data_IF_557509177393
#
_entry.id   IF_557509177393
#
_cell.length_a   1.000
_cell.length_b   1.000
_cell.length_c   1.000
_cell.angle_alpha   90.00
_cell.angle_beta   90.00
_cell.angle_gamma   90.00
#
_symmetry.space_group_name_H-M   'P 1'
#
loop_
_entity.id
_entity.type
_entity.pdbx_description
1 polymer ?
#
# COMPACT_ATOMS: atom_id res chain seq x y z
N UNK A 1 7.89 -2.20 -16.39
CA UNK A 1 9.04 -2.71 -15.72
C UNK A 1 9.34 -3.56 -15.08
N UNK A 2 8.91 -3.32 -13.90
CA UNK A 2 9.15 -3.77 -12.43
C UNK A 2 7.93 -5.21 -12.37
N UNK A 3 6.42 -4.91 -12.64
CA UNK A 3 6.08 -6.11 -12.80
C UNK A 3 6.24 -7.20 -14.05
N UNK A 4 6.61 -6.71 -14.66
CA UNK A 4 7.23 -7.66 -15.97
C UNK A 4 8.75 -8.36 -15.05
N UNK A 5 9.85 -8.09 -14.61
CA UNK A 5 10.40 -8.40 -13.93
C UNK A 5 9.92 -9.65 -12.87
N UNK A 6 9.15 -8.82 -12.17
CA UNK A 6 8.06 -10.22 -11.12
C UNK A 6 7.90 -11.34 -11.80
N UNK A 7 6.67 -11.13 -13.04
CA UNK A 7 6.49 -11.87 -13.62
C UNK A 7 7.29 -12.90 -14.12
N UNK A 8 8.87 -12.72 -14.78
CA UNK A 8 9.24 -13.42 -14.51
C UNK A 8 10.37 -13.90 -13.00
N UNK A 9 9.90 -13.55 -12.32
CA UNK A 9 10.61 -13.89 -10.91
C UNK A 9 11.72 -13.45 -10.43
N UNK A 10 12.01 -12.26 -11.41
CA UNK A 10 13.27 -11.62 -11.17
C UNK A 10 13.02 -10.83 -10.26
N UNK A 11 13.09 -10.85 -8.70
CA UNK A 11 12.76 -9.77 -7.71
C UNK A 11 13.89 -9.26 -7.53
N UNK A 12 15.45 -9.88 -7.74
CA UNK A 12 17.08 -9.18 -7.29
C UNK A 12 16.93 -8.01 -8.03
N UNK A 13 16.74 -7.79 -9.76
CA UNK A 13 17.06 -6.96 -10.60
C UNK A 13 16.29 -5.65 -10.01
N UNK A 14 14.83 -5.69 -9.79
CA UNK A 14 14.11 -4.50 -9.16
C UNK A 14 14.62 -3.93 -8.36
N UNK A 15 15.26 -4.78 -6.82
CA UNK A 15 15.37 -4.71 -5.52
C UNK A 15 17.35 -4.17 -5.73
N UNK A 16 17.95 -4.00 -6.65
CA UNK A 16 19.52 -3.44 -7.09
C UNK A 16 19.26 -2.15 -7.51
N UNK A 17 18.37 -2.12 -8.70
CA UNK A 17 18.12 -0.85 -9.44
C UNK A 17 17.61 0.26 -8.68
N UNK A 18 16.66 -0.53 -7.34
CA UNK A 18 15.45 0.86 -6.55
C UNK A 18 17.15 0.90 -5.43
N UNK A 19 17.30 0.42 -4.93
CA UNK A 19 18.95 0.62 -4.36
C UNK A 19 19.64 1.24 -4.29
N UNK A 20 20.08 1.10 -5.47
CA UNK A 20 21.16 2.16 -6.35
C UNK A 20 20.37 3.41 -6.58
N UNK A 21 19.32 3.41 -7.20
CA UNK A 21 18.60 4.93 -7.56
C UNK A 21 18.33 5.32 -6.02
N UNK A 22 17.83 4.77 -4.88
CA UNK A 22 18.07 5.89 -3.97
C UNK A 22 19.23 6.14 -3.06
N UNK A 23 20.34 5.35 -3.16
CA UNK A 23 21.40 5.75 -2.88
C UNK A 23 21.97 6.87 -3.49
N UNK A 24 22.01 6.99 -5.55
CA UNK A 24 21.91 8.13 -5.76
C UNK A 24 21.12 9.40 -5.55
N UNK A 25 19.98 9.23 -5.60
CA UNK A 25 19.03 9.87 -4.94
C UNK A 25 19.81 11.29 -3.70
N UNK A 26 19.99 10.23 -2.65
CA UNK A 26 20.58 10.80 -1.38
C UNK A 26 21.77 11.52 -1.88
N UNK A 27 22.71 11.10 -2.44
CA UNK A 27 23.96 11.73 -3.13
C UNK A 27 23.36 12.93 -3.81
N UNK A 28 22.90 12.99 -5.02
CA UNK A 28 22.74 14.15 -5.52
C UNK A 28 21.93 14.94 -5.09
N UNK A 29 20.49 14.57 -3.87
CA UNK A 29 20.18 15.56 -3.04
C UNK A 29 21.35 16.42 -2.11
N UNK A 30 22.33 15.60 -1.64
CA UNK A 30 23.55 16.04 -0.67
C UNK A 30 24.38 17.35 -1.15
N UNK A 31 24.59 16.58 -2.85
CA UNK A 31 25.07 17.43 -3.17
C UNK A 31 24.54 19.03 -3.80
N UNK A 32 23.25 18.89 -4.59
CA UNK A 32 22.96 19.95 -4.93
C UNK A 32 22.13 20.67 -3.73
N UNK A 33 21.67 20.29 -3.25
CA UNK A 33 21.02 21.24 -1.44
C UNK A 33 22.13 21.78 -0.95
N UNK A 34 23.24 20.61 -0.64
CA UNK A 34 24.37 21.72 0.63
C UNK A 34 25.60 21.94 -0.61
N UNK A 35 26.00 21.28 -2.12
CA UNK A 35 27.30 22.19 -2.69
C UNK A 35 26.93 22.94 -2.76
N UNK A 36 25.84 23.10 -4.38
CA UNK A 36 25.50 23.71 -4.92
C UNK A 36 24.36 25.12 -4.41
N UNK A 37 23.66 24.55 -2.84
CA UNK A 37 22.77 26.12 -2.46
C UNK A 37 21.41 26.05 -3.24
N UNK A 38 20.88 24.60 -3.47
CA UNK A 38 20.25 24.95 -4.63
C UNK A 38 18.27 24.73 -4.01
N UNK A 39 18.68 24.59 -2.58
CA UNK A 39 17.65 24.07 -1.65
C UNK A 39 16.39 22.87 -1.89
N UNK A 40 15.49 23.89 -2.02
CA UNK A 40 14.41 23.04 -2.52
C UNK A 40 14.38 22.35 -3.62
N UNK A 41 14.84 23.32 -4.26
CA UNK A 41 14.91 23.26 -6.29
C UNK A 41 15.83 21.87 -6.28
N UNK A 42 17.21 21.75 -5.35
CA UNK A 42 17.90 20.73 -5.61
C UNK A 42 17.56 19.35 -5.24
N UNK A 43 16.43 19.63 -4.08
CA UNK A 43 16.36 18.32 -3.91
C UNK A 43 15.05 17.68 -4.72
N UNK A 44 14.49 18.35 -5.90
CA UNK A 44 13.54 18.18 -6.52
C UNK A 44 14.27 17.59 -7.97
N UNK A 45 15.13 18.53 -8.38
CA UNK A 45 16.11 17.86 -9.23
C UNK A 45 16.95 16.55 -9.09
N UNK A 46 17.46 16.52 -8.06
CA UNK A 46 18.11 15.21 -7.57
C UNK A 46 17.32 14.03 -7.67
N UNK A 47 15.88 14.15 -7.01
CA UNK A 47 14.80 13.32 -7.36
C UNK A 47 14.31 13.21 -8.64
N UNK A 48 14.26 13.65 -9.61
CA UNK A 48 13.63 13.80 -10.99
C UNK A 48 15.04 13.22 -11.44
N UNK A 49 16.17 13.30 -11.53
CA UNK A 49 17.70 12.83 -12.09
C UNK A 49 17.28 11.31 -11.55
N UNK A 50 17.56 10.96 -10.16
CA UNK A 50 17.64 9.71 -10.03
C UNK A 50 16.19 8.57 -10.36
N UNK A 51 15.12 9.28 -10.57
CA UNK A 51 13.82 8.50 -11.09
C UNK A 51 14.13 8.11 -12.62
N UNK A 52 15.01 9.55 -13.52
CA UNK A 52 14.77 8.86 -14.92
C UNK A 52 16.34 7.91 -15.30
N UNK A 53 16.77 8.15 -14.16
CA UNK A 53 17.94 7.18 -14.35
C UNK A 53 17.53 5.70 -14.12
N UNK A 54 16.63 5.61 -13.41
CA UNK A 54 16.24 4.36 -12.92
C UNK A 54 15.42 3.38 -14.06
N UNK A 55 14.51 4.78 -14.64
CA UNK A 55 13.48 4.38 -15.36
C UNK A 55 14.26 3.89 -16.74
N UNK A 56 15.43 4.67 -16.90
CA UNK A 56 16.03 4.22 -18.20
C UNK A 56 16.95 3.01 -17.85
N UNK A 57 17.38 2.68 -16.98
CA UNK A 57 18.01 1.51 -16.72
C UNK A 57 16.66 -0.19 -17.00
N UNK A 58 15.85 0.46 -16.28
CA UNK A 58 13.96 -0.94 -16.37
C UNK A 58 14.22 -0.86 -17.91
N UNK A 59 14.20 0.58 -18.53
CA UNK A 59 13.25 -0.16 -20.47
C UNK A 59 14.74 -0.38 -20.87
N UNK A 60 15.70 -0.40 -20.74
CA UNK A 60 17.17 -1.04 -21.16
C UNK A 60 17.31 -2.73 -21.24
N UNK A 61 16.66 -3.16 -19.53
CA UNK A 61 16.48 -4.40 -19.05
C UNK A 61 15.44 -4.85 -20.01
N UNK A 62 14.29 -4.28 -19.97
CA UNK A 62 12.76 -4.88 -20.61
C UNK A 62 13.44 -5.18 -22.19
N UNK A 63 13.72 -3.73 -22.81
CA UNK A 63 14.12 -4.39 -24.12
C UNK A 63 15.20 -5.00 -24.67
N UNK A 64 16.40 -5.21 -23.48
CA UNK A 64 17.37 -6.56 -23.55
C UNK A 64 15.82 -8.28 -23.57
N UNK A 65 15.05 -7.87 -22.52
CA UNK A 65 14.65 -9.05 -22.60
C UNK A 65 13.94 -9.74 -23.68
N UNK A 66 13.11 -8.10 -24.30
CA UNK A 66 12.06 -8.39 -25.69
C UNK A 66 13.31 -8.89 -26.41
N UNK A 67 14.33 -8.42 -26.66
CA UNK A 67 15.05 -9.40 -27.86
C UNK A 67 15.34 -10.75 -27.46
N UNK A 68 16.12 -11.13 -26.23
CA UNK A 68 16.32 -12.17 -26.26
C UNK A 68 15.33 -13.23 -26.30
N UNK A 69 14.06 -12.63 -25.88
CA UNK A 69 12.45 -13.58 -26.47
C UNK A 69 11.71 -13.65 -27.48
N UNK A 70 12.50 -13.50 -28.63
CA UNK A 70 12.26 -13.01 -30.04
C UNK A 70 11.01 -12.17 -29.86
N UNK A 71 10.98 -11.23 -29.02
CA UNK A 71 9.19 -10.54 -28.75
C UNK A 71 8.70 -9.14 -29.41
N UNK A 72 8.06 -9.01 -30.49
CA UNK A 72 8.05 -8.23 -31.25
C UNK A 72 7.64 -6.97 -30.77
N UNK A 73 8.75 -6.16 -31.49
CA UNK A 73 8.28 -4.41 -30.54
C UNK A 73 7.54 -3.81 -31.22
N UNK A 74 6.50 -4.16 -31.96
CA UNK A 74 5.85 -3.70 -32.92
C UNK A 74 4.60 -3.59 -31.98
N UNK A 75 4.20 -2.51 -31.59
CA UNK A 75 2.72 -2.12 -30.09
C UNK A 75 1.32 -2.64 -31.46
N UNK A 76 1.17 -3.97 -30.60
CA UNK A 76 -0.16 -4.56 -30.91
C UNK A 76 -1.64 -3.44 -30.37
N UNK A 77 -2.23 -3.49 -31.84
CA UNK A 77 -3.01 -2.29 -30.99
C UNK A 77 -4.26 -2.88 -29.64
N UNK A 78 -3.88 -4.70 -29.84
CA UNK A 78 -5.11 -5.35 -28.91
C UNK A 78 -3.96 -5.06 -27.54
N UNK A 79 -2.39 -5.30 -27.41
CA UNK A 79 -2.34 -5.57 -26.43
C UNK A 79 -2.42 -4.17 -25.59
N UNK A 80 -2.26 -3.15 -26.57
CA UNK A 80 -2.20 -1.81 -26.19
C UNK A 80 -3.35 -1.25 -24.95
N UNK A 81 -4.59 -1.91 -25.64
CA UNK A 81 -5.78 -1.80 -25.58
C UNK A 81 -5.96 -2.67 -24.20
N UNK A 82 -5.48 -3.33 -24.01
CA UNK A 82 -5.49 -4.66 -23.02
C UNK A 82 -4.96 -4.11 -21.91
N UNK A 83 -3.65 -3.38 -22.03
CA UNK A 83 -3.05 -3.02 -20.90
C UNK A 83 -3.70 -1.54 -20.74
N UNK A 84 -4.42 -0.81 -21.49
CA UNK A 84 -4.90 0.69 -20.99
C UNK A 84 -5.99 0.26 -20.39
N UNK A 85 -6.85 -1.01 -20.60
CA UNK A 85 -8.17 -1.39 -19.78
C UNK A 85 -7.97 -1.58 -18.94
N UNK A 86 -6.79 -2.51 -18.25
CA UNK A 86 -6.11 -2.95 -16.90
C UNK A 86 -5.99 -1.67 -15.69
N UNK A 87 -4.69 -1.24 -16.59
CA UNK A 87 -4.19 0.42 -16.20
C UNK A 87 -5.37 1.25 -15.45
N UNK A 88 -6.52 1.34 -16.33
CA UNK A 88 -7.37 2.01 -15.89
C UNK A 88 -8.20 1.63 -15.35
N UNK A 89 -8.48 0.53 -14.71
CA UNK A 89 -9.22 -0.23 -13.48
C UNK A 89 -8.08 0.17 -12.17
N UNK A 90 -6.81 -0.20 -12.05
CA UNK A 90 -5.59 0.08 -11.38
C UNK A 90 -5.79 1.56 -10.79
N UNK A 91 -5.45 2.36 -11.56
CA UNK A 91 -5.75 3.75 -11.71
C UNK A 91 -6.86 4.03 -10.77
N UNK A 92 -8.53 3.52 -11.18
CA UNK A 92 -9.53 4.07 -10.36
C UNK A 92 -9.59 3.14 -8.95
N UNK A 93 -8.94 2.14 -8.26
CA UNK A 93 -8.65 1.18 -7.76
C UNK A 93 -7.76 2.53 -6.68
N UNK A 94 -6.57 2.74 -7.27
CA UNK A 94 -5.47 3.51 -6.64
C UNK A 94 -6.33 5.23 -6.19
N UNK A 95 -7.09 5.84 -6.80
CA UNK A 95 -7.79 7.31 -6.40
C UNK A 95 -8.67 6.74 -5.68
N UNK A 96 -9.48 5.69 -5.26
CA UNK A 96 -10.71 5.63 -4.17
C UNK A 96 -9.92 5.69 -3.05
N UNK A 97 -8.79 4.49 -2.90
CA UNK A 97 -7.80 4.75 -1.97
C UNK A 97 -6.94 6.55 -1.04
N UNK A 98 -6.59 6.66 -2.42
CA UNK A 98 -6.13 8.22 -1.68
C UNK A 98 -7.01 9.24 -1.51
N UNK A 99 -8.49 9.04 -2.47
CA UNK A 99 -9.76 9.98 -1.47
C UNK A 99 -9.86 9.44 -0.40
N UNK A 100 -9.75 7.64 0.15
CA UNK A 100 -10.15 7.57 1.71
C UNK A 100 -9.15 7.98 2.50
N UNK A 101 -7.78 8.30 2.20
CA UNK A 101 -7.02 8.73 2.72
C UNK A 101 -6.57 10.43 2.85
N UNK A 102 -7.54 10.90 2.04
CA UNK A 102 -7.15 12.52 2.02
C UNK A 102 -8.66 12.99 2.64
N UNK A 103 -9.70 11.83 2.57
CA UNK A 103 -10.85 12.54 3.36
C UNK A 103 -10.37 12.44 5.44
N UNK A 104 -9.70 10.92 5.31
CA UNK A 104 -9.50 10.90 6.43
C UNK A 104 -8.63 12.16 7.62
N UNK A 105 -7.65 12.90 6.37
CA UNK A 105 -6.39 14.11 6.53
C UNK A 105 -7.79 15.34 7.03
N UNK A 106 -8.73 15.00 5.98
CA UNK A 106 -9.64 16.49 6.08
C UNK A 106 -10.41 16.74 7.56
N UNK A 107 -10.88 15.01 7.86
CA UNK A 107 -11.38 14.97 9.03
C UNK A 107 -10.78 15.48 10.38
N UNK A 108 -9.11 14.46 10.35
CA UNK A 108 -8.68 14.93 11.30
C UNK A 108 -7.80 16.32 11.56
N UNK A 109 -8.11 16.93 10.61
CA UNK A 109 -7.95 18.73 10.36
C UNK A 109 -9.21 19.44 10.88
N UNK A 110 -10.41 18.83 10.66
CA UNK A 110 -11.05 19.76 11.33
C UNK A 110 -11.63 19.15 13.14
N UNK A 111 -10.38 18.32 13.35
CA UNK A 111 -10.95 18.00 14.82
C UNK A 111 -9.96 18.82 15.72
N UNK A 112 -9.09 19.44 14.98
CA UNK A 112 -7.93 20.70 15.65
C UNK A 112 -6.47 19.94 15.59
N UNK A 113 -5.86 20.92 15.95
CA UNK A 113 -4.21 20.92 15.02
C UNK A 113 -3.52 19.69 15.73
N UNK A 114 -3.78 19.50 16.96
CA UNK A 114 -3.02 18.59 18.00
C UNK A 114 -3.74 17.12 17.67
N UNK A 115 -4.74 16.83 17.12
CA UNK A 115 -5.77 15.81 16.45
C UNK A 115 -4.77 15.49 14.88
N UNK A 116 -4.75 16.33 14.22
CA UNK A 116 -4.11 16.25 13.01
C UNK A 116 -2.74 15.97 13.63
N UNK A 117 -1.57 16.43 13.96
CA UNK A 117 -0.31 15.97 14.49
C UNK A 117 -0.83 14.54 14.95
N UNK A 118 -1.60 13.99 15.71
CA UNK A 118 -1.24 12.64 16.34
C UNK A 118 -1.86 11.96 15.50
N UNK A 119 -2.50 12.23 14.56
CA UNK A 119 -2.78 11.40 13.20
C UNK A 119 -1.59 10.98 12.03
N UNK A 120 -1.25 12.16 12.00
CA UNK A 120 0.40 12.19 11.18
C UNK A 120 1.44 11.26 11.65
N UNK A 121 1.33 11.36 12.71
CA UNK A 121 2.48 10.29 13.75
C UNK A 121 1.89 8.71 13.60
N UNK A 122 0.35 8.79 13.33
CA UNK A 122 0.04 7.43 13.85
C UNK A 122 -0.22 6.61 12.14
N UNK A 123 -0.21 7.43 10.95
CA UNK A 123 0.11 7.32 9.88
C UNK A 123 1.07 7.03 9.51
N UNK A 124 2.05 7.62 10.01
CA UNK A 124 3.52 7.73 9.53
C UNK A 124 4.07 6.21 10.10
N UNK A 125 3.88 5.69 11.65
CA UNK A 125 3.63 4.54 12.06
C UNK A 125 3.38 3.03 11.23
N UNK A 126 1.88 3.40 10.73
CA UNK A 126 1.29 2.37 9.86
C UNK A 126 1.90 2.45 8.77
N UNK A 127 2.13 3.61 7.89
CA UNK A 127 3.29 3.47 6.94
C UNK A 127 4.12 2.55 6.72
N UNK A 128 5.12 2.71 7.62
CA UNK A 128 6.33 1.88 7.71
C UNK A 128 5.89 0.55 7.96
N UNK A 129 5.05 -0.09 8.89
CA UNK A 129 4.52 -1.33 9.00
C UNK A 129 3.70 -1.94 8.01
N UNK A 130 3.54 -1.03 6.91
CA UNK A 130 2.31 -1.11 5.79
C UNK A 130 3.39 -1.69 4.50
N UNK A 131 5.05 -1.03 4.77
CA UNK A 131 6.14 -1.43 3.81
C UNK A 131 6.40 -2.84 4.00
N UNK A 132 5.97 -3.13 4.91
CA UNK A 132 6.65 -4.68 5.54
C UNK A 132 5.54 -5.59 5.50
N UNK A 133 4.26 -5.25 4.86
CA UNK A 133 3.08 -6.11 4.67
C UNK A 133 2.91 -6.15 3.58
N UNK A 134 3.65 -5.06 2.29
CA UNK A 134 3.43 -5.31 1.14
C UNK A 134 4.60 -6.20 0.96
N UNK A 135 5.60 -6.48 1.27
CA UNK A 135 5.99 -7.71 1.15
C UNK A 135 5.91 -8.71 0.75
N UNK A 136 4.72 -9.19 2.04
CA UNK A 136 3.97 -10.40 1.32
C UNK A 136 3.19 -9.85 -0.09
N UNK A 137 2.27 -8.96 -0.11
CA UNK A 137 1.44 -8.60 -1.54
C UNK A 137 2.55 -8.86 -2.73
N UNK A 138 3.55 -8.51 -2.49
CA UNK A 138 4.71 -8.20 -3.76
C UNK A 138 4.59 -9.95 -4.44
N UNK A 139 5.36 -11.15 -3.20
CA UNK A 139 5.87 -12.39 -2.91
C UNK A 139 4.05 -12.79 -3.81
N UNK A 140 3.00 -12.47 -3.19
CA UNK A 140 2.08 -13.25 -4.05
C UNK A 140 1.50 -12.57 -4.95
N UNK A 141 1.84 -11.56 -5.07
CA UNK A 141 1.63 -11.15 -7.20
C UNK A 141 1.89 -11.72 -7.77
N UNK A 142 3.62 -12.24 -7.63
CA UNK A 142 4.39 -12.44 -8.24
C UNK A 142 4.14 -14.09 -9.01
N UNK A 143 4.06 -14.58 -7.78
CA UNK A 143 3.49 -16.16 -7.39
C UNK A 143 2.44 -16.46 -8.30
N UNK A 144 1.32 -15.70 -7.67
CA UNK A 144 0.06 -16.44 -8.54
C UNK A 144 -0.09 -15.58 -9.91
N UNK A 145 0.71 -14.55 -10.35
CA UNK A 145 0.41 -13.92 -11.73
C UNK A 145 1.53 -15.61 -12.74
N UNK A 146 2.11 -15.73 -12.23
CA UNK A 146 2.87 -17.28 -12.73
C UNK A 146 2.27 -18.16 -12.72
N UNK A 147 1.75 -18.64 -11.88
CA UNK A 147 1.07 -20.29 -11.91
C UNK A 147 -0.33 -19.88 -12.42
N UNK A 148 -1.05 -18.91 -12.52
CA UNK A 148 -2.15 -18.91 -13.39
C UNK A 148 -1.50 -18.53 -14.95
N UNK A 149 -0.57 -18.25 -15.33
CA UNK A 149 -0.03 -18.61 -16.48
C UNK A 149 0.03 -19.19 -16.91
N UNK A 150 0.90 -20.05 -16.11
CA UNK A 150 1.12 -21.75 -16.20
C UNK A 150 -0.28 -22.55 -16.12
N UNK A 151 -1.50 -21.91 -15.72
CA UNK A 151 -2.68 -22.76 -15.59
C UNK A 151 -2.69 -23.70 -14.84
N UNK A 152 -2.13 -23.96 -13.46
CA UNK A 152 -1.68 -24.14 -12.43
C UNK A 152 -2.54 -24.17 -11.44
N UNK A 153 -3.86 -24.66 -11.43
CA UNK A 153 -5.24 -23.89 -10.49
C UNK A 153 -4.95 -24.62 -9.26
N UNK A 154 -4.41 -25.58 -8.88
CA UNK A 154 -3.84 -26.37 -7.55
C UNK A 154 -2.83 -25.67 -7.12
N UNK A 155 -1.89 -25.14 -7.70
CA UNK A 155 -0.76 -24.51 -6.88
C UNK A 155 -1.14 -23.20 -6.65
N UNK A 156 -2.07 -22.71 -7.28
CA UNK A 156 -2.57 -21.54 -7.19
C UNK A 156 -3.66 -21.17 -5.78
N UNK A 157 -4.35 -22.57 -5.84
CA UNK A 157 -5.28 -22.40 -4.33
C UNK A 157 -3.71 -22.61 -3.12
N UNK A 158 -2.93 -23.38 -3.33
CA UNK A 158 -1.91 -23.76 -2.35
C UNK A 158 -1.73 -22.99 -1.56
N UNK A 159 -0.97 -22.14 -2.82
CA UNK A 159 -0.16 -20.85 -2.39
C UNK A 159 -0.85 -19.74 -1.51
N UNK A 160 -2.70 -19.40 -2.23
CA UNK A 160 -3.35 -18.58 -1.60
C UNK A 160 -3.43 -18.92 -0.13
N UNK A 161 -3.57 -19.96 0.23
CA UNK A 161 -3.79 -20.51 1.35
C UNK A 161 -2.62 -20.52 2.53
N UNK A 162 -1.76 -20.30 2.19
CA UNK A 162 0.06 -20.39 2.83
C UNK A 162 -0.08 -19.00 3.07
N UNK A 163 -0.26 -17.98 1.85
CA UNK A 163 -0.10 -16.69 2.08
C UNK A 163 -1.47 -15.74 3.04
N UNK A 164 -2.26 -16.26 3.08
CA UNK A 164 -3.36 -15.60 3.82
C UNK A 164 -3.20 -16.46 5.60
N UNK A 165 -2.69 -17.24 5.64
CA UNK A 165 -1.62 -17.94 7.20
C UNK A 165 -0.74 -17.08 7.24
N UNK A 166 0.33 -16.82 6.50
CA UNK A 166 1.20 -16.29 7.17
C UNK A 166 0.99 -14.54 7.08
N UNK A 167 0.05 -13.99 6.30
CA UNK A 167 -0.33 -12.64 6.97
C UNK A 167 -0.96 -12.81 7.97
N UNK A 168 -1.74 -13.49 8.52
CA UNK A 168 -2.43 -13.50 9.68
C UNK A 168 -1.19 -13.69 10.89
N UNK A 169 0.12 -14.10 10.55
CA UNK A 169 0.91 -14.53 11.22
C UNK A 169 1.78 -13.26 11.82
N UNK A 170 2.40 -12.74 10.27
CA UNK A 170 3.10 -11.15 10.68
C UNK A 170 2.11 -10.59 10.79
N UNK A 171 0.90 -10.09 10.79
CA UNK A 171 -0.13 -9.21 11.00
C UNK A 171 -0.39 -9.44 12.55
N UNK A 172 -0.28 -10.64 13.08
CA UNK A 172 0.15 -10.94 14.56
C UNK A 172 0.93 -10.39 15.71
N UNK A 173 1.79 -10.62 14.73
CA UNK A 173 3.32 -10.03 15.29
C UNK A 173 3.94 -9.03 15.38
N UNK A 174 2.89 -8.07 14.38
CA UNK A 174 3.12 -6.49 14.24
C UNK A 174 2.26 -6.17 15.46
N UNK A 175 1.00 -6.51 15.41
CA UNK A 175 -0.03 -6.16 16.20
C UNK A 175 0.36 -6.23 17.81
N UNK A 176 1.52 -7.62 18.42
CA UNK A 176 2.07 -7.80 19.48
C UNK A 176 2.66 -6.54 19.88
N UNK A 177 3.54 -6.41 18.60
CA UNK A 177 4.93 -5.83 18.96
C UNK A 177 4.76 -4.07 18.85
N UNK A 178 3.61 -3.64 18.40
CA UNK A 178 2.75 -2.06 18.30
C UNK A 178 2.55 -2.18 19.57
N UNK A 179 1.47 -3.37 19.78
CA UNK A 179 1.29 -3.17 21.68
C UNK A 179 1.60 -2.88 22.70
N UNK A 180 3.24 -3.46 22.69
CA UNK A 180 4.03 -3.61 23.45
C UNK A 180 5.37 -2.04 23.12
N UNK A 181 5.08 -1.81 22.01
CA UNK A 181 5.83 -0.44 21.82
C UNK A 181 4.88 1.18 22.26
N UNK A 182 3.33 0.53 22.07
CA UNK A 182 2.37 1.97 22.13
C UNK A 182 2.59 2.98 23.44
N UNK A 183 3.21 2.22 24.24
CA UNK A 183 3.44 3.40 25.69
C UNK A 183 5.15 3.92 25.51
N UNK A 184 5.82 3.50 24.91
CA UNK A 184 6.97 3.30 24.70
C UNK A 184 7.38 4.81 23.44
N UNK A 185 6.43 4.49 21.94
CA UNK A 185 6.70 5.04 20.97
C UNK A 185 6.52 6.90 21.05
N UNK A 186 5.70 6.82 21.93
CA UNK A 186 4.79 8.78 21.94
C UNK A 186 5.92 9.42 22.52
N UNK A 187 6.96 8.77 23.23
CA UNK A 187 8.16 10.04 23.91
C UNK A 187 9.18 9.73 22.72
N UNK A 188 9.34 8.93 21.76
CA UNK A 188 10.50 9.27 20.80
C UNK A 188 9.74 9.95 19.80
N UNK A 189 8.56 10.12 19.61
CA UNK A 189 7.41 11.12 18.23
C UNK A 189 7.50 12.36 18.80
N UNK A 190 7.38 12.77 19.81
CA UNK A 190 6.61 13.75 20.82
C UNK A 190 7.20 14.69 21.53
N UNK A 191 7.15 15.78 21.73
CA UNK A 191 7.97 16.11 23.35
C UNK A 191 6.19 16.91 23.91
N UNK A 192 5.23 16.91 23.24
CA UNK A 192 4.00 17.18 23.94
C UNK A 192 3.24 15.93 24.59
N UNK A 193 3.16 15.77 26.00
CA UNK A 193 2.09 15.26 26.75
C UNK A 193 1.11 15.42 26.68
N UNK A 194 0.33 16.33 26.15
CA UNK A 194 -1.29 15.83 25.54
C UNK A 194 -0.89 14.93 24.40
N UNK A 195 -0.72 15.03 23.35
CA UNK A 195 -0.56 14.30 22.07
C UNK A 195 0.08 13.00 22.42
N UNK A 196 1.17 12.90 23.47
CA UNK A 196 1.86 11.44 23.93
C UNK A 196 0.70 10.59 24.59
N UNK A 197 -0.30 11.45 25.73
CA UNK A 197 -1.30 10.33 26.06
C UNK A 197 -2.26 9.71 24.96
N UNK A 198 -3.03 10.96 24.50
CA UNK A 198 -3.82 10.81 23.01
C UNK A 198 -2.96 9.50 22.21
N UNK A 199 -1.76 9.70 21.67
CA UNK A 199 -1.22 8.55 21.16
C UNK A 199 -1.13 7.03 21.11
N UNK A 200 -1.28 6.87 22.35
CA UNK A 200 -0.64 5.67 23.17
C UNK A 200 -2.01 4.64 22.73
N UNK A 201 -2.87 5.59 22.78
CA UNK A 201 -4.53 4.64 22.91
C UNK A 201 -5.17 4.75 21.17
N UNK A 202 -4.41 5.80 20.44
CA UNK A 202 -4.85 5.68 18.70
C UNK A 202 -3.61 4.56 18.40
N UNK A 203 -2.63 4.19 19.05
CA UNK A 203 -1.21 2.90 18.65
C UNK A 203 -2.00 2.09 19.65
N UNK A 204 -2.41 1.82 20.30
CA UNK A 204 -3.30 0.76 20.80
C UNK A 204 -4.52 -0.47 19.60
N UNK A 205 -5.14 0.76 19.47
CA UNK A 205 -6.55 0.25 18.23
C UNK A 205 -5.91 0.39 17.16
N UNK A 206 -5.08 1.08 16.36
CA UNK A 206 -4.01 0.40 15.61
C UNK A 206 -3.33 -1.07 15.66
N UNK A 207 -3.08 -1.30 16.58
CA UNK A 207 -2.49 -2.68 16.74
C UNK A 207 -3.70 -3.70 17.01
N UNK A 208 -4.90 -3.37 16.88
CA UNK A 208 -5.57 -4.62 16.60
C UNK A 208 -6.09 -4.01 15.51
N UNK A 209 -5.98 -3.38 14.69
CA UNK A 209 -5.82 -3.49 13.01
C UNK A 209 -5.07 -4.15 12.21
N UNK A 210 -3.91 -4.04 12.49
CA UNK A 210 -2.57 -4.95 12.34
C UNK A 210 -2.53 -6.43 11.46
N UNK A 211 -3.88 -7.20 11.76
CA UNK A 211 -3.79 -8.38 11.36
C UNK A 211 -5.26 -8.64 10.37
N UNK A 212 -5.80 -7.53 10.40
CA UNK A 212 -6.81 -7.56 9.41
C UNK A 212 -6.18 -6.87 8.26
N UNK A 213 -5.51 -5.59 8.36
CA UNK A 213 -4.88 -5.09 7.60
C UNK A 213 -3.64 -5.91 6.35
N UNK A 214 -2.95 -7.08 7.80
CA UNK A 214 -1.91 -7.49 6.91
C UNK A 214 -2.82 -8.66 5.63
N UNK A 215 -4.02 -9.51 6.32
CA UNK A 215 -4.73 -9.57 5.29
C UNK A 215 -5.32 -9.22 3.71
N UNK A 216 -5.42 -8.10 4.64
CA UNK A 216 -6.36 -7.06 3.10
C UNK A 216 -5.20 -6.68 2.37
N UNK A 217 -3.76 -6.58 2.48
CA UNK A 217 -2.30 -6.36 2.04
C UNK A 217 -2.43 -7.75 0.94
N UNK A 218 -2.38 -8.87 1.82
CA UNK A 218 -1.71 -10.22 1.46
C UNK A 218 -2.82 -10.45 0.26
N UNK A 219 -4.41 -10.38 0.54
CA UNK A 219 -5.64 -10.44 -0.41
C UNK A 219 -5.39 -9.65 -1.68
N UNK A 220 -4.78 -8.49 -1.81
CA UNK A 220 -4.99 -7.27 -2.51
C UNK A 220 -3.74 -7.36 -3.83
N UNK A 221 -2.56 -8.14 -3.33
CA UNK A 221 -1.18 -8.32 -4.07
C UNK A 221 -2.03 -9.59 -5.30
N UNK A 222 -2.71 -11.04 -4.21
CA UNK A 222 -3.02 -12.28 -4.74
C UNK A 222 -4.09 -11.68 -5.91
N UNK A 223 -5.15 -10.69 -5.84
CA UNK A 223 -5.97 -10.37 -6.85
C UNK A 223 -5.34 -9.46 -8.32
N UNK A 224 -4.57 -8.66 -7.51
CA UNK A 224 -3.39 -7.58 -8.30
C UNK A 224 -2.44 -8.74 -9.52
N UNK A 225 -2.01 -9.89 -8.81
CA UNK A 225 -1.49 -10.69 -9.18
C UNK A 225 -2.59 -11.58 -10.72
N UNK A 226 -3.29 -12.19 -9.81
CA UNK A 226 -4.51 -12.32 -10.83
C UNK A 226 -5.05 -11.45 -11.92
N UNK A 227 -4.80 -10.16 -12.10
CA UNK A 227 -5.40 -9.56 -12.94
C UNK A 227 -7.00 -8.93 -12.64
N UNK A 228 -7.32 -9.37 -11.36
CA UNK A 228 -9.23 -8.77 -11.12
C UNK A 228 -8.69 -7.45 -11.07
N UNK A 229 -8.29 -6.86 -12.10
CA UNK A 229 -8.47 -5.04 -11.38
C UNK A 229 -9.63 -4.23 -11.50
N UNK A 230 -10.82 -4.95 -12.22
CA UNK A 230 -12.14 -4.68 -12.36
C UNK A 230 -12.89 -4.82 -11.53
N UNK A 231 -12.73 -5.62 -10.18
CA UNK A 231 -13.64 -5.97 -9.28
C UNK A 231 -12.30 -5.19 -7.99
N UNK A 232 -11.02 -5.14 -8.15
CA UNK A 232 -10.68 -4.21 -7.47
C UNK A 232 -10.75 -2.62 -6.87
N UNK A 233 -10.97 -2.06 -8.11
CA UNK A 233 -11.76 -0.51 -8.71
C UNK A 233 -13.00 -0.41 -8.04
N UNK A 234 -14.04 -1.51 -8.39
CA UNK A 234 -15.42 -1.46 -7.82
C UNK A 234 -15.63 -1.26 -6.45
N UNK A 235 -14.89 -2.09 -6.03
CA UNK A 235 -15.14 -2.43 -4.82
C UNK A 235 -14.42 -1.55 -3.67
N UNK A 236 -13.16 -0.92 -4.10
CA UNK A 236 -12.47 0.21 -4.09
C UNK A 236 -13.35 1.12 -3.70
N UNK A 237 -14.23 1.70 -4.47
CA UNK A 237 -15.41 2.73 -5.08
C UNK A 237 -16.22 2.14 -3.68
N UNK A 238 -16.75 1.05 -3.91
CA UNK A 238 -18.08 0.94 -2.66
C UNK A 238 -17.72 0.52 -1.17
N UNK A 239 -16.03 0.85 -0.79
CA UNK A 239 -15.25 0.86 0.20
C UNK A 239 -15.23 2.09 0.50
N UNK A 240 -14.91 2.87 -0.57
CA UNK A 240 -15.13 4.46 0.26
C UNK A 240 -16.29 4.83 0.65
N UNK A 241 -17.29 3.99 -0.48
CA UNK A 241 -18.86 5.04 0.23
C UNK A 241 -19.21 4.52 1.62
N UNK A 242 -18.73 2.93 2.03
CA UNK A 242 -19.23 2.59 3.23
C UNK A 242 -18.57 3.36 4.21
N UNK A 243 -17.17 3.71 4.07
CA UNK A 243 -16.14 4.23 4.89
C UNK A 243 -17.17 5.97 5.23
N UNK A 244 -18.04 6.58 4.52
CA UNK A 244 -17.89 8.29 4.67
C UNK A 244 -19.05 8.57 5.79
N UNK A 245 -19.82 7.34 5.92
CA UNK A 245 -20.93 8.02 6.71
C UNK A 245 -19.71 7.61 8.63
N UNK A 246 -18.61 6.71 8.57
CA UNK A 246 -17.80 6.81 9.99
C UNK A 246 -16.94 7.54 9.77
N UNK A 247 -16.14 8.36 8.71
CA UNK A 247 -15.51 9.90 8.97
C UNK A 247 -17.00 10.87 9.10
N UNK A 248 -17.64 10.66 8.81
CA UNK A 248 -18.77 12.00 9.58
C UNK A 248 -19.32 11.43 10.60
N UNK A 249 -19.36 10.30 11.39
CA UNK A 249 -19.60 10.29 12.72
C UNK A 249 -18.15 10.53 13.63
N UNK A 250 -17.27 10.42 13.45
CA UNK A 250 -15.68 10.58 13.22
C UNK A 250 -15.60 11.96 13.79
N UNK A 251 -16.27 12.90 13.10
CA UNK A 251 -16.03 14.41 12.86
C UNK A 251 -16.78 15.39 13.69
N UNK A 252 -18.13 14.36 14.47
CA UNK A 252 -19.34 14.65 15.27
C UNK A 252 -19.06 14.10 17.14
N UNK A 253 -18.14 13.26 17.24
CA UNK A 253 -17.91 12.28 18.31
C UNK A 253 -16.56 14.17 19.16
N UNK A 254 -17.41 14.55 20.43
CA UNK A 254 -16.23 15.15 20.97
C UNK A 254 -16.76 14.50 22.46
N UNK A 255 -15.05 13.62 22.59
CA UNK A 255 -14.58 13.42 24.05
C UNK A 255 -13.06 13.97 24.19
N UNK A 256 -13.04 15.24 25.09
CA UNK A 256 -11.97 15.92 25.19
C UNK A 256 -10.94 15.02 26.57
N UNK A 257 -9.65 15.11 26.09
CA UNK A 257 -8.84 14.43 27.04
C UNK A 257 -7.76 15.48 27.63
N UNK A 258 -7.39 16.00 28.58
CA UNK A 258 -5.99 16.94 28.42
C UNK A 258 -5.87 17.76 27.52
N UNK A 259 -6.73 18.50 26.52
CA UNK A 259 -6.82 19.00 25.52
C UNK A 259 -6.88 18.65 24.06
N UNK A 260 -7.11 17.48 24.19
CA UNK A 260 -7.02 16.51 22.71
C UNK A 260 -8.67 16.24 22.68
N UNK A 261 -9.17 16.18 21.52
CA UNK A 261 -10.35 15.52 20.97
C UNK A 261 -9.88 13.85 21.58
N UNK A 262 -9.66 13.05 22.05
CA UNK A 262 -9.52 12.29 21.99
C UNK A 262 -10.86 10.88 21.28
N UNK A 263 -12.02 11.06 21.77
CA UNK A 263 -13.11 10.67 21.18
C UNK A 263 -13.08 10.61 19.80
N UNK A 264 -12.83 11.65 18.99
CA UNK A 264 -12.78 12.33 17.46
C UNK A 264 -11.63 11.15 16.88
N UNK A 265 -10.52 11.31 17.83
CA UNK A 265 -9.00 10.15 17.13
C UNK A 265 -9.35 9.06 17.30
N UNK A 266 -9.89 8.57 18.28
CA UNK A 266 -10.26 7.03 18.02
C UNK A 266 -11.93 6.69 17.23
N UNK A 267 -12.28 7.11 16.92
CA UNK A 267 -13.41 7.11 16.24
C UNK A 267 -12.85 7.14 14.24
N UNK A 268 -12.07 8.09 14.65
CA UNK A 268 -11.32 8.23 13.10
C UNK A 268 -10.39 7.18 12.94
N UNK A 269 -9.68 6.32 13.89
CA UNK A 269 -8.54 5.09 13.94
C UNK A 269 -10.05 3.87 13.78
N UNK A 270 -11.29 4.16 14.56
CA UNK A 270 -12.01 2.97 14.09
C UNK A 270 -12.40 3.02 12.69
N UNK A 271 -12.78 4.14 11.95
CA UNK A 271 -13.10 4.66 11.11
C UNK A 271 -12.29 3.93 9.84
N UNK A 272 -11.26 4.29 9.85
CA UNK A 272 -10.10 3.97 8.93
C UNK A 272 -9.32 2.34 9.56
N UNK A 273 -9.77 2.05 10.03
CA UNK A 273 -8.87 0.44 10.81
C UNK A 273 -10.57 -0.84 10.50
N UNK A 274 -11.55 -0.25 10.89
CA UNK A 274 -12.13 -1.39 10.96
C UNK A 274 -13.57 -0.89 10.17
N UNK A 275 -13.85 0.10 9.79
CA UNK A 275 -15.03 0.40 8.80
C UNK A 275 -14.12 0.31 6.85
N UNK A 276 -12.81 0.96 7.11
CA UNK A 276 -12.46 1.19 5.52
C UNK A 276 -11.41 -0.35 5.27
N UNK A 277 -10.64 -0.46 6.14
CA UNK A 277 -10.11 -1.82 6.02
C UNK A 277 -10.83 -2.94 6.53
N UNK A 278 -11.67 -3.23 7.02
CA UNK A 278 -12.76 -4.11 7.49
C UNK A 278 -13.61 -4.74 6.40
N UNK A 279 -14.22 -4.07 5.51
CA UNK A 279 -14.48 -3.75 4.53
C UNK A 279 -14.16 -4.24 3.14
N UNK A 280 -13.07 -3.92 3.30
CA UNK A 280 -11.81 -3.97 2.00
C UNK A 280 -11.51 -5.77 2.94
N UNK A 281 -11.79 -5.88 4.14
CA UNK A 281 -11.14 -7.58 4.09
C UNK A 281 -12.12 -8.20 3.86
N UNK A 282 -13.69 -7.53 3.83
CA UNK A 282 -15.00 -8.49 3.64
C UNK A 282 -14.79 -9.05 1.52
N UNK A 283 -15.00 -7.64 1.47
CA UNK A 283 -15.29 -7.71 -0.25
C UNK A 283 -14.12 -8.72 -0.98
N UNK A 284 -12.59 -8.30 0.03
CA UNK A 284 -11.52 -9.16 -0.83
C UNK A 284 -11.54 -10.46 -0.19
N UNK A 285 -11.84 -10.95 0.60
CA UNK A 285 -12.36 -11.95 0.73
C UNK A 285 -13.12 -12.92 0.77
N UNK A 286 -14.64 -12.38 0.23
CA UNK A 286 -15.77 -13.29 -0.65
C UNK A 286 -15.62 -13.43 -2.04
N UNK A 287 -14.39 -12.42 -2.44
CA UNK A 287 -13.75 -12.53 -3.77
C UNK A 287 -12.80 -13.99 -4.15
N UNK A 288 -11.70 -14.25 -3.08
CA UNK A 288 -11.03 -15.10 -2.58
C UNK A 288 -11.16 -16.13 -2.59
N UNK A 289 -12.53 -16.33 -1.95
CA UNK A 289 -13.56 -17.53 -1.66
C UNK A 289 -13.96 -17.94 -3.25
N UNK A 290 -14.19 -17.30 -4.19
CA UNK A 290 -14.68 -17.81 -4.82
C UNK A 290 -13.33 -18.23 -5.96
N UNK A 291 -14.06 -18.94 -7.03
CA UNK A 291 -13.09 -19.62 -7.93
C UNK A 291 -13.02 -18.45 -9.18
N UNK A 292 -14.18 -17.30 -9.47
CA UNK A 292 -13.97 -16.41 -10.25
C UNK A 292 -12.99 -15.61 -10.48
N UNK A 293 -11.66 -15.35 -9.69
CA UNK A 293 -10.51 -14.40 -9.76
C UNK A 293 -9.64 -15.89 -10.80
N UNK A 294 -9.80 -16.60 -10.45
CA UNK A 294 -8.79 -17.70 -10.98
C UNK A 294 -9.10 -18.11 -12.64
N UNK A 295 -8.70 -17.34 -13.53
CA UNK A 295 -8.56 -17.39 -14.68
C UNK A 295 -7.13 -17.59 -15.59
N UNK A 296 -7.22 -18.73 -15.68
CA UNK A 296 -5.94 -19.30 -16.97
C UNK A 296 -5.64 -18.08 -17.91
N UNK A 297 -4.19 -18.45 -18.13
CA UNK A 297 -4.07 -17.01 -19.06
C UNK A 297 -4.34 -17.64 -20.42
N UNK A 298 -4.61 -18.62 -21.13
CA UNK A 298 -5.10 -19.48 -22.08
C UNK A 298 -5.93 -18.42 -22.80
N UNK A 299 -7.61 -18.41 -21.72
CA UNK A 299 -8.29 -17.94 -21.71
C UNK A 299 -8.57 -16.08 -21.47
N UNK A 300 -7.57 -15.50 -21.69
CA UNK A 300 -7.60 -13.85 -21.65
C UNK A 300 -7.71 -13.15 -22.66
#
# INVERSE_FOLDING_TARGET
>A
ATGMLRGLQDTKTPLYIALAGFSANVVLNAVLIYGLGMGLVGSALGTVIAQWAMALVFVGIVARQALKHHASARPGLVGINTAARSGGWLLIRTLSLRIALIATVVVATSLGTKELATWHIVFTIFSLLALALDSLAIAGQAIIGHDLGTGDLEEVRKVTSVLIRWSFLAGGFLAVFMGLAAPALPWMMTSDSQIRQALVWVLVLLAFTLPVSSYVFALDGILIGAGDGKYLAVTGVLNLGMYAPFLWLASTVEWVTSGVNLGGLLMLQVAFGFSYIGARALTLGLRAKSNAWMVPGESR
#
